data_IF_268129761885
#
_entry.id   IF_268129761885
#
_cell.length_a   1.000
_cell.length_b   1.000
_cell.length_c   1.000
_cell.angle_alpha   90.00
_cell.angle_beta   90.00
_cell.angle_gamma   90.00
#
_symmetry.space_group_name_H-M   'P 1'
#
loop_
_entity.id
_entity.type
_entity.pdbx_description
1 polymer ?
#
# COMPACT_ATOMS: atom_id res chain seq x y z
N UNK A 1 -62.10 -10.10 -26.54
CA UNK A 1 -62.85 -10.98 -26.65
C UNK A 1 -62.14 -12.23 -27.62
N UNK A 2 -62.79 -13.37 -27.93
CA UNK A 2 -62.12 -14.76 -28.31
C UNK A 2 -62.65 -15.48 -28.38
N UNK A 3 -62.65 -16.72 -29.40
CA UNK A 3 -63.69 -17.17 -30.07
C UNK A 3 -63.59 -18.61 -29.11
N UNK A 4 -62.57 -18.54 -28.38
CA UNK A 4 -62.72 -19.80 -27.10
C UNK A 4 -62.47 -19.14 -26.62
N UNK A 5 -63.24 -19.59 -25.09
CA UNK A 5 -62.47 -18.50 -23.40
C UNK A 5 -61.57 -19.74 -23.11
N UNK A 6 -60.26 -19.61 -22.58
CA UNK A 6 -59.38 -20.48 -22.26
C UNK A 6 -59.38 -19.57 -20.58
N UNK A 7 -59.32 -17.96 -20.60
CA UNK A 7 -59.38 -17.35 -19.40
C UNK A 7 -61.01 -16.92 -18.55
N UNK A 8 -61.56 -17.09 -17.97
CA UNK A 8 -63.08 -16.77 -17.70
C UNK A 8 -62.99 -15.30 -17.05
N UNK A 9 -61.98 -15.15 -16.57
CA UNK A 9 -61.49 -13.51 -15.82
C UNK A 9 -61.31 -12.64 -16.36
N UNK A 10 -60.82 -12.72 -17.84
CA UNK A 10 -60.55 -11.57 -18.48
C UNK A 10 -60.95 -11.57 -20.02
N UNK A 11 -61.58 -13.05 -20.73
CA UNK A 11 -61.95 -12.85 -21.45
C UNK A 11 -63.40 -13.57 -21.61
N UNK A 12 -64.42 -12.78 -23.00
CA UNK A 12 -65.74 -13.22 -22.86
C UNK A 12 -66.00 -13.51 -24.27
N UNK A 13 -66.99 -14.40 -24.57
CA UNK A 13 -67.20 -15.17 -25.86
C UNK A 13 -67.77 -13.63 -26.38
N UNK A 14 -67.81 -13.94 -28.27
CA UNK A 14 -68.78 -13.14 -28.75
C UNK A 14 -69.83 -13.02 -28.38
N UNK A 15 -70.63 -13.99 -27.85
CA UNK A 15 -72.21 -13.64 -27.78
C UNK A 15 -72.34 -12.91 -26.54
N UNK A 16 -72.01 -13.50 -25.38
CA UNK A 16 -71.96 -12.61 -24.37
C UNK A 16 -71.69 -11.43 -24.11
N UNK A 17 -70.68 -10.87 -25.40
CA UNK A 17 -69.98 -9.59 -25.45
C UNK A 17 -71.12 -8.76 -26.35
N UNK A 18 -71.71 -9.41 -27.22
CA UNK A 18 -73.06 -8.97 -28.27
C UNK A 18 -73.74 -8.72 -27.13
N UNK A 19 -74.37 -9.41 -26.14
CA UNK A 19 -75.64 -8.89 -24.89
C UNK A 19 -75.36 -7.60 -24.37
N UNK A 20 -73.67 -7.75 -23.62
CA UNK A 20 -73.61 -6.45 -22.75
C UNK A 20 -73.76 -5.26 -23.15
N UNK A 21 -73.11 -4.89 -24.29
CA UNK A 21 -72.63 -3.78 -25.64
C UNK A 21 -73.29 -3.51 -26.76
N UNK A 22 -74.50 -4.68 -27.44
CA UNK A 22 -74.66 -4.50 -28.81
C UNK A 22 -73.92 -5.20 -29.74
N UNK A 23 -74.82 -5.53 -30.58
CA UNK A 23 -74.40 -6.55 -32.32
C UNK A 23 -73.23 -6.20 -32.72
N UNK A 24 -72.47 -4.68 -32.25
CA UNK A 24 -71.38 -3.69 -33.19
C UNK A 24 -70.07 -4.18 -32.39
N UNK A 25 -69.83 -4.86 -31.45
CA UNK A 25 -68.66 -5.46 -30.97
C UNK A 25 -67.79 -6.85 -32.13
N UNK A 26 -66.88 -6.56 -32.25
CA UNK A 26 -65.93 -7.40 -33.06
C UNK A 26 -65.13 -7.98 -32.07
N UNK A 27 -64.91 -9.39 -33.03
CA UNK A 27 -63.84 -10.44 -32.31
C UNK A 27 -62.67 -9.44 -32.00
N UNK A 28 -61.86 -9.55 -31.02
CA UNK A 28 -60.38 -8.95 -30.51
C UNK A 28 -60.78 -7.41 -29.88
N UNK A 29 -61.84 -6.90 -29.79
CA UNK A 29 -62.28 -5.69 -29.43
C UNK A 29 -62.20 -5.81 -27.27
N UNK A 30 -62.10 -5.04 -27.13
CA UNK A 30 -62.18 -5.03 -25.46
C UNK A 30 -63.05 -4.51 -24.80
N UNK A 31 -63.85 -4.81 -23.86
CA UNK A 31 -64.85 -4.60 -23.84
C UNK A 31 -64.91 -3.70 -21.98
N UNK A 32 -65.16 -2.92 -21.56
CA UNK A 32 -64.67 -2.68 -20.23
C UNK A 32 -66.21 -2.41 -19.87
N UNK A 33 -66.23 -3.65 -19.04
CA UNK A 33 -67.00 -4.07 -18.07
C UNK A 33 -67.32 -3.21 -16.57
N UNK A 34 -68.08 -2.37 -16.03
CA UNK A 34 -68.33 -1.67 -14.94
C UNK A 34 -68.56 -2.62 -13.61
N UNK A 35 -67.42 -2.45 -13.13
CA UNK A 35 -67.16 -3.50 -11.94
C UNK A 35 -68.17 -2.85 -11.00
N UNK A 36 -69.02 -4.27 -9.74
CA UNK A 36 -69.75 -3.37 -9.06
C UNK A 36 -68.95 -2.68 -8.08
N UNK A 37 -69.47 -1.60 -7.61
CA UNK A 37 -69.05 -0.82 -6.45
C UNK A 37 -69.22 -1.87 -5.38
N UNK A 38 -68.17 -2.74 -5.13
CA UNK A 38 -68.12 -3.43 -3.90
C UNK A 38 -67.67 -2.50 -3.01
N UNK A 39 -68.68 -1.75 -1.52
CA UNK A 39 -67.99 -0.89 -0.95
C UNK A 39 -67.02 -1.51 -0.44
N UNK A 40 -65.64 -0.80 -0.59
CA UNK A 40 -64.24 -1.01 0.07
C UNK A 40 -64.55 -0.51 1.95
N UNK A 41 -64.51 -1.74 2.28
CA UNK A 41 -64.75 -2.00 3.33
C UNK A 41 -63.68 -1.37 4.14
N UNK A 42 -63.66 -1.03 5.56
CA UNK A 42 -62.72 -0.55 6.47
C UNK A 42 -61.55 -1.25 6.64
N UNK A 43 -61.50 -2.54 6.36
CA UNK A 43 -60.31 -3.27 5.70
C UNK A 43 -59.83 -3.48 4.91
N UNK A 44 -60.62 -3.92 3.77
CA UNK A 44 -59.87 -3.50 2.26
C UNK A 44 -59.57 -1.44 2.04
N UNK A 45 -59.66 -1.18 2.76
CA UNK A 45 -59.05 0.39 2.52
C UNK A 45 -57.54 0.60 2.93
N UNK A 46 -57.44 0.05 4.45
CA UNK A 46 -56.64 0.01 5.04
C UNK A 46 -55.70 -0.77 4.62
N UNK A 47 -56.05 -2.49 4.15
CA UNK A 47 -55.18 -2.91 2.90
C UNK A 47 -54.70 -2.13 1.92
N UNK A 48 -55.46 -2.02 1.35
CA UNK A 48 -54.94 -1.01 0.05
C UNK A 48 -54.20 0.19 0.34
N UNK A 49 -54.29 1.16 1.51
CA UNK A 49 -53.29 2.07 2.09
C UNK A 49 -52.04 1.62 2.14
N UNK A 50 -52.04 0.15 3.24
CA UNK A 50 -50.75 -0.41 3.32
C UNK A 50 -50.10 -0.69 2.15
N UNK A 51 -50.50 -1.51 1.26
CA UNK A 51 -50.36 -1.94 -0.46
C UNK A 51 -50.00 -0.56 -1.31
N UNK A 52 -50.35 0.42 -0.87
CA UNK A 52 -50.42 1.63 -1.62
C UNK A 52 -48.90 2.64 -1.11
N UNK A 53 -48.68 2.42 0.05
CA UNK A 53 -47.86 2.92 0.89
C UNK A 53 -46.49 2.17 0.94
N UNK A 54 -46.49 0.88 0.31
CA UNK A 54 -45.30 -0.60 0.17
C UNK A 54 -44.76 -0.03 -1.14
N UNK A 55 -45.82 0.39 -2.27
CA UNK A 55 -45.56 0.43 -3.72
C UNK A 55 -44.82 1.61 -3.47
N UNK A 56 -45.31 2.50 -3.19
CA UNK A 56 -44.66 4.02 -3.10
C UNK A 56 -43.59 3.99 -2.51
N UNK A 57 -42.69 3.13 -1.43
CA UNK A 57 -41.70 2.93 -0.76
C UNK A 57 -40.53 2.25 -1.87
N UNK A 58 -41.43 1.15 -2.58
CA UNK A 58 -40.46 0.59 -3.65
C UNK A 58 -40.02 1.19 -4.48
N UNK A 59 -41.09 2.27 -5.26
CA UNK A 59 -40.71 3.15 -6.38
C UNK A 59 -39.85 3.82 -6.16
N UNK A 60 -40.04 4.57 -4.60
CA UNK A 60 -38.73 5.29 -4.14
C UNK A 60 -37.44 4.77 -3.96
N UNK A 61 -37.41 3.25 -4.04
CA UNK A 61 -36.24 2.80 -3.36
C UNK A 61 -35.89 2.33 -4.85
N UNK A 62 -36.29 1.99 -6.00
CA UNK A 62 -35.81 2.07 -7.18
C UNK A 62 -35.27 2.83 -7.96
N UNK A 63 -35.95 4.07 -7.40
CA UNK A 63 -35.41 6.06 -8.59
C UNK A 63 -34.07 5.50 -7.55
N UNK A 64 -34.12 5.65 -6.11
CA UNK A 64 -32.81 6.11 -5.27
C UNK A 64 -31.28 5.11 -6.10
N UNK A 65 -31.88 3.79 -6.13
CA UNK A 65 -30.95 2.97 -6.66
C UNK A 65 -30.08 3.30 -8.24
N UNK A 66 -31.51 3.68 -8.70
CA UNK A 66 -30.94 4.36 -10.73
C UNK A 66 -30.13 5.22 -10.08
N UNK A 67 -30.58 6.54 -9.50
CA UNK A 67 -29.54 7.73 -9.38
C UNK A 67 -28.26 7.50 -8.52
N UNK A 68 -27.89 6.66 -8.12
CA UNK A 68 -26.82 6.37 -6.91
C UNK A 68 -26.20 5.04 -7.49
N UNK A 69 -26.32 4.49 -7.88
CA UNK A 69 -25.41 3.06 -9.11
C UNK A 69 -24.60 3.69 -9.73
N UNK A 70 -24.41 4.48 -10.45
CA UNK A 70 -23.50 4.57 -11.62
C UNK A 70 -22.45 5.73 -10.96
N UNK A 71 -22.96 6.21 -9.37
CA UNK A 71 -22.48 7.31 -8.35
C UNK A 71 -21.16 6.87 -7.37
N UNK A 72 -20.77 5.90 -7.64
CA UNK A 72 -19.69 4.52 -6.72
C UNK A 72 -18.48 5.45 -6.81
N UNK A 73 -17.97 5.44 -5.81
CA UNK A 73 -16.91 6.98 -5.60
C UNK A 73 -16.55 8.29 -5.46
N UNK A 74 -18.34 8.61 -5.82
CA UNK A 74 -18.57 10.17 -5.42
C UNK A 74 -18.31 10.21 -4.20
N UNK A 75 -18.32 12.07 -4.02
CA UNK A 75 -18.16 12.24 -2.25
C UNK A 75 -19.49 12.84 -2.20
N UNK A 76 -20.31 12.53 -1.27
CA UNK A 76 -21.94 12.90 -0.49
C UNK A 76 -21.57 13.69 0.40
N UNK A 77 -22.38 14.61 0.92
CA UNK A 77 -22.46 15.44 1.49
C UNK A 77 -23.48 14.79 3.09
N UNK A 78 -23.38 15.07 4.05
CA UNK A 78 -24.44 14.64 4.98
C UNK A 78 -24.38 15.34 6.38
N UNK A 79 -25.22 14.68 7.36
CA UNK A 79 -25.33 14.85 8.91
C UNK A 79 -25.02 13.37 9.77
N UNK A 80 -24.20 13.50 10.83
CA UNK A 80 -24.70 12.13 11.66
C UNK A 80 -26.02 12.03 12.09
N UNK A 81 -26.61 11.53 11.88
CA UNK A 81 -27.91 11.27 12.53
C UNK A 81 -28.00 10.67 14.15
N UNK A 82 -27.34 9.11 14.02
CA UNK A 82 -27.41 8.35 14.70
C UNK A 82 -26.51 7.50 14.64
N UNK A 83 -25.86 5.98 15.95
CA UNK A 83 -25.32 5.26 15.60
C UNK A 83 -26.53 3.74 15.98
N UNK A 84 -26.06 2.75 15.26
CA UNK A 84 -26.93 1.68 15.64
C UNK A 84 -26.10 0.43 15.32
N UNK A 85 -25.69 -0.49 16.48
CA UNK A 85 -24.89 -1.04 16.66
C UNK A 85 -23.46 -0.80 16.14
N UNK A 86 -22.87 0.22 15.99
CA UNK A 86 -21.47 0.70 15.82
C UNK A 86 -21.73 1.56 14.51
N UNK A 87 -22.52 0.80 13.44
CA UNK A 87 -22.61 1.68 11.96
C UNK A 87 -23.27 2.69 12.28
N UNK A 88 -22.93 3.61 11.49
CA UNK A 88 -22.95 5.25 11.36
C UNK A 88 -23.88 5.16 10.43
N UNK A 89 -25.41 6.25 10.83
CA UNK A 89 -26.41 6.59 10.08
C UNK A 89 -26.28 8.32 9.84
N UNK A 90 -25.65 8.53 8.18
CA UNK A 90 -25.75 9.67 8.10
C UNK A 90 -27.31 10.31 6.88
N UNK A 91 -27.52 11.06 7.74
CA UNK A 91 -28.65 11.97 7.29
C UNK A 91 -27.91 12.58 5.32
N UNK A 92 -28.36 12.40 4.45
CA UNK A 92 -28.19 12.92 3.17
C UNK A 92 -29.17 14.18 2.35
N UNK A 93 -30.22 14.09 3.28
CA UNK A 93 -31.28 15.39 2.61
C UNK A 93 -32.03 14.29 1.81
N UNK A 94 -33.60 15.06 1.65
CA UNK A 94 -34.76 14.21 1.07
C UNK A 94 -35.10 13.07 1.60
N UNK A 95 -34.90 12.70 2.94
CA UNK A 95 -35.33 11.56 3.45
C UNK A 95 -34.45 10.24 3.38
N UNK A 96 -33.51 10.68 2.68
CA UNK A 96 -32.44 9.59 2.14
C UNK A 96 -31.34 9.68 2.82
N UNK A 97 -30.77 8.35 3.89
CA UNK A 97 -30.03 7.80 4.41
C UNK A 97 -28.88 6.97 4.15
N UNK A 98 -27.84 7.29 4.16
CA UNK A 98 -26.40 6.68 4.49
C UNK A 98 -25.97 5.63 5.37
N UNK A 99 -25.82 4.85 5.46
CA UNK A 99 -25.09 3.94 6.68
C UNK A 99 -23.07 3.97 6.36
N UNK A 100 -22.56 3.96 6.67
CA UNK A 100 -21.25 3.63 7.25
C UNK A 100 -21.40 2.98 8.51
N UNK A 101 -20.88 1.77 7.72
CA UNK A 101 -20.15 0.14 8.47
C UNK A 101 -18.80 -0.04 9.30
N UNK A 102 -18.36 0.05 10.66
CA UNK A 102 -17.87 0.08 11.16
C UNK A 102 -16.33 -0.15 10.74
N UNK A 103 -16.08 -1.43 9.40
CA UNK A 103 -15.25 -1.38 8.52
C UNK A 103 -14.79 -0.46 8.05
N UNK A 104 -15.92 0.71 7.48
CA UNK A 104 -15.55 1.94 6.78
C UNK A 104 -15.27 3.06 7.05
N UNK A 105 -15.84 2.69 8.48
CA UNK A 105 -15.07 3.89 9.55
C UNK A 105 -13.25 4.23 9.69
N UNK A 106 -12.84 5.78 9.44
CA UNK A 106 -11.68 5.81 9.91
C UNK A 106 -11.21 5.76 11.36
N UNK A 107 -10.48 4.92 11.81
CA UNK A 107 -10.48 4.48 13.78
C UNK A 107 -10.01 5.69 14.07
N UNK A 108 -9.41 6.71 13.18
CA UNK A 108 -8.93 8.26 14.33
C UNK A 108 -10.06 9.03 14.36
N UNK A 109 -11.08 8.52 13.61
CA UNK A 109 -11.83 9.74 13.60
C UNK A 109 -13.24 9.48 14.80
N UNK A 110 -13.59 10.50 15.39
CA UNK A 110 -14.41 10.46 16.39
C UNK A 110 -15.77 11.67 15.76
N UNK A 111 -17.03 11.36 15.68
CA UNK A 111 -18.26 11.44 15.09
C UNK A 111 -19.27 11.90 16.14
N UNK A 112 -19.21 12.98 16.48
CA UNK A 112 -20.92 13.25 17.12
C UNK A 112 -21.85 13.41 15.96
N UNK A 113 -23.33 13.15 16.61
CA UNK A 113 -24.42 13.33 16.39
C UNK A 113 -25.08 15.00 15.57
N UNK A 114 -25.43 15.20 14.76
CA UNK A 114 -25.58 16.35 14.22
C UNK A 114 -24.30 17.25 13.68
N UNK A 115 -23.22 16.26 13.42
CA UNK A 115 -21.92 16.83 12.83
C UNK A 115 -22.18 16.91 11.56
N UNK A 116 -21.59 17.51 10.74
CA UNK A 116 -21.38 17.56 9.17
C UNK A 116 -20.43 16.22 8.68
N UNK A 117 -20.63 16.01 7.99
CA UNK A 117 -19.58 14.46 7.21
C UNK A 117 -19.76 14.55 5.27
N UNK A 118 -18.78 14.28 5.38
CA UNK A 118 -18.24 13.65 3.94
C UNK A 118 -17.76 12.42 4.04
N UNK A 119 -18.47 11.65 2.95
CA UNK A 119 -18.11 10.62 2.91
C UNK A 119 -18.05 10.05 1.09
N UNK A 120 -17.72 8.77 0.87
CA UNK A 120 -17.78 8.29 -0.37
C UNK A 120 -18.72 7.29 -0.63
N UNK A 121 -19.36 6.89 -1.80
CA UNK A 121 -20.36 6.01 -2.13
C UNK A 121 -19.64 4.96 -2.26
N UNK A 122 -18.79 4.20 -1.27
CA UNK A 122 -18.70 2.78 -1.49
C UNK A 122 -19.92 1.67 -2.36
N UNK A 123 -21.13 1.48 -1.94
CA UNK A 123 -21.70 0.75 -2.91
C UNK A 123 -23.10 0.90 -2.31
N UNK A 124 -24.11 0.23 -3.76
CA UNK A 124 -25.14 0.59 -3.42
C UNK A 124 -26.16 -0.58 -3.19
N UNK A 125 -26.93 -1.30 -2.49
CA UNK A 125 -27.42 -2.23 -3.04
C UNK A 125 -29.33 -1.91 -3.51
N UNK A 126 -29.89 -2.89 -3.52
CA UNK A 126 -31.13 -3.44 -4.24
C UNK A 126 -31.97 -3.86 -3.09
N UNK A 127 -31.50 -3.86 -1.93
CA UNK A 127 -31.89 -5.02 -1.00
C UNK A 127 -33.29 -4.32 -0.14
N UNK A 128 -34.32 -5.36 -0.16
CA UNK A 128 -35.06 -4.83 0.63
C UNK A 128 -35.36 -4.70 1.77
N UNK A 129 -34.23 -4.24 2.42
CA UNK A 129 -34.02 -3.82 4.13
C UNK A 129 -33.17 -3.25 4.23
N UNK A 130 -33.19 -2.31 4.45
CA UNK A 130 -31.96 -1.42 5.51
C UNK A 130 -31.98 -0.14 3.93
N UNK A 131 -30.70 0.72 4.83
CA UNK A 131 -30.62 1.66 3.85
C UNK A 131 -29.36 1.16 2.56
N UNK A 132 -30.13 2.19 1.17
CA UNK A 132 -29.49 1.28 0.20
C UNK A 132 -27.60 1.91 0.04
N UNK A 133 -27.97 2.69 0.37
CA UNK A 133 -26.32 3.67 0.57
C UNK A 133 -25.28 3.24 1.26
N UNK A 134 -24.35 2.69 1.04
CA UNK A 134 -23.58 2.38 1.40
C UNK A 134 -21.80 3.31 1.43
N UNK A 135 -21.73 3.86 2.46
CA UNK A 135 -20.79 5.07 2.47
C UNK A 135 -19.33 4.60 2.98
N UNK A 136 -18.48 5.79 2.77
CA UNK A 136 -17.41 5.01 3.12
C UNK A 136 -15.99 6.24 3.71
N UNK A 137 -15.07 6.12 4.66
CA UNK A 137 -14.67 7.31 5.43
C UNK A 137 -13.38 6.43 4.92
N UNK A 138 -13.35 5.47 5.26
CA UNK A 138 -11.76 4.72 4.91
C UNK A 138 -11.72 4.26 3.88
N UNK A 139 -12.28 4.88 2.73
CA UNK A 139 -11.82 4.56 0.67
C UNK A 139 -10.61 5.18 0.74
N UNK A 140 -9.69 5.16 -0.21
CA UNK A 140 -9.06 6.10 -0.57
C UNK A 140 -9.29 7.43 -1.64
N UNK A 141 -11.08 7.03 -2.17
CA UNK A 141 -11.27 7.62 -2.91
C UNK A 141 -11.87 8.83 -2.44
N UNK A 142 -12.46 8.85 -1.37
CA UNK A 142 -12.62 10.10 -0.27
C UNK A 142 -11.16 11.01 -0.39
N UNK A 143 -10.10 10.54 -0.19
CA UNK A 143 -8.82 11.10 -0.83
C UNK A 143 -9.24 12.06 -1.33
N UNK A 144 -8.78 11.38 -3.08
CA UNK A 144 -8.93 11.83 -4.55
C UNK A 144 -9.82 12.90 -4.31
N UNK A 145 -11.11 12.36 -4.20
CA UNK A 145 -12.32 13.68 -4.08
C UNK A 145 -12.30 14.46 -3.86
N UNK A 146 -11.57 14.38 -2.15
CA UNK A 146 -11.63 16.27 -0.87
C UNK A 146 -9.63 16.61 -1.80
N UNK A 147 -9.01 15.99 -2.87
CA UNK A 147 -8.03 16.56 -3.59
C UNK A 147 -8.70 17.45 -4.77
N UNK A 148 -9.44 16.40 -5.69
CA UNK A 148 -10.52 17.25 -6.47
C UNK A 148 -10.97 18.47 -5.81
N UNK A 149 -11.67 18.50 -4.90
CA UNK A 149 -12.36 19.89 -4.42
C UNK A 149 -11.23 20.82 -3.87
N UNK A 150 -10.28 20.59 -3.76
CA UNK A 150 -9.58 21.68 -3.14
C UNK A 150 -8.36 22.32 -3.91
N UNK A 151 -8.39 21.39 -4.86
CA UNK A 151 -6.91 21.47 -6.00
C UNK A 151 -7.44 21.70 -7.46
N UNK A 152 -8.04 23.17 -7.73
CA UNK A 152 -8.69 23.24 -9.10
C UNK A 152 -7.61 22.63 -10.50
N UNK A 153 -6.20 22.87 -10.37
CA UNK A 153 -5.50 22.20 -11.06
C UNK A 153 -5.84 20.61 -11.38
N UNK A 154 -6.44 20.03 -10.04
CA UNK A 154 -7.04 18.35 -10.52
C UNK A 154 -8.44 18.59 -11.06
N UNK A 155 -9.00 19.63 -10.84
CA UNK A 155 -10.68 19.78 -11.35
C UNK A 155 -10.48 20.00 -13.15
N UNK A 156 -9.33 20.76 -13.50
CA UNK A 156 -9.33 21.00 -14.94
C UNK A 156 -8.02 20.19 -15.35
N UNK A 157 -8.21 19.12 -14.59
CA UNK A 157 -6.81 18.00 -14.99
C UNK A 157 -6.05 18.26 -16.21
N UNK A 158 -5.35 19.15 -15.27
CA UNK A 158 -3.65 20.08 -15.88
C UNK A 158 -2.84 19.10 -14.69
N UNK A 159 -2.73 18.53 -13.49
CA UNK A 159 -2.98 17.85 -12.61
C UNK A 159 -3.81 16.83 -12.61
N UNK A 160 -3.10 15.04 -12.45
CA UNK A 160 -3.88 13.91 -12.65
C UNK A 160 -3.43 12.75 -11.06
N UNK A 161 -4.33 12.44 -10.36
CA UNK A 161 -3.91 11.67 -9.62
C UNK A 161 -3.69 10.45 -10.10
N UNK A 162 -2.74 9.60 -10.12
CA UNK A 162 -2.27 8.40 -10.88
C UNK A 162 -2.76 7.23 -9.64
N UNK A 163 -2.35 7.83 -8.79
CA UNK A 163 -2.43 6.62 -7.84
C UNK A 163 -2.66 7.15 -6.13
N UNK A 164 -3.12 6.65 -5.53
CA UNK A 164 -3.93 6.79 -4.09
C UNK A 164 -3.76 5.84 -2.98
N UNK A 165 -2.94 5.57 -2.21
CA UNK A 165 -3.22 4.51 -1.03
C UNK A 165 -2.76 5.29 0.21
N UNK A 166 -4.06 4.44 1.32
CA UNK A 166 -4.59 4.91 2.31
C UNK A 166 -4.37 4.08 4.05
N UNK A 167 -4.13 4.09 4.78
CA UNK A 167 -3.85 4.11 6.08
C UNK A 167 -5.02 4.65 6.83
N UNK A 168 -6.69 4.86 6.81
CA UNK A 168 -7.34 5.52 7.82
C UNK A 168 -7.27 6.24 8.89
N UNK A 169 -7.22 7.20 9.02
CA UNK A 169 -6.99 8.00 10.60
C UNK A 169 -5.60 8.29 10.63
N UNK A 170 -4.44 7.97 10.47
CA UNK A 170 -2.70 7.49 10.51
C UNK A 170 -2.44 8.60 9.07
N UNK A 171 -2.06 7.82 8.24
CA UNK A 171 -1.40 8.27 7.17
C UNK A 171 -1.47 7.84 5.59
N UNK A 172 -1.42 8.36 4.72
CA UNK A 172 -1.69 8.59 3.23
C UNK A 172 -0.63 8.85 2.54
N UNK A 173 -0.64 8.05 1.36
CA UNK A 173 0.25 8.72 0.44
C UNK A 173 -0.39 8.75 -1.32
N UNK A 174 -0.39 9.68 -1.95
CA UNK A 174 -0.77 10.09 -3.35
C UNK A 174 0.03 10.58 -4.41
N UNK A 175 0.10 9.88 -5.28
CA UNK A 175 1.06 9.89 -6.47
C UNK A 175 0.64 11.24 -7.52
N UNK A 176 1.11 12.13 -8.01
CA UNK A 176 0.08 13.13 -8.69
C UNK A 176 1.07 13.06 -10.12
N UNK A 177 0.78 13.30 -11.19
CA UNK A 177 1.84 13.90 -12.07
C UNK A 177 0.89 15.09 -12.82
N UNK A 178 1.66 16.01 -13.68
CA UNK A 178 1.59 17.40 -14.67
C UNK A 178 1.06 16.40 -15.73
N UNK A 179 0.26 16.96 -16.82
CA UNK A 179 0.13 16.80 -18.04
C UNK A 179 0.41 17.99 -19.00
N UNK A 180 0.77 18.77 -18.19
CA UNK A 180 1.69 20.36 -18.64
C UNK A 180 2.75 20.12 -18.12
N UNK A 181 4.16 20.79 -18.88
CA UNK A 181 4.96 20.56 -18.21
C UNK A 181 5.76 21.87 -17.20
N UNK A 182 4.98 22.90 -17.67
CA UNK A 182 5.36 24.35 -16.93
C UNK A 182 4.23 24.19 -15.57
N UNK A 183 3.29 23.07 -14.95
CA UNK A 183 2.81 23.20 -13.80
C UNK A 183 3.71 22.22 -12.80
N UNK A 184 4.02 22.28 -11.72
CA UNK A 184 4.47 21.57 -10.89
C UNK A 184 3.39 20.54 -9.92
N UNK A 185 2.90 19.64 -9.88
CA UNK A 185 2.10 18.81 -10.05
C UNK A 185 1.97 18.68 -7.96
N UNK A 186 3.18 18.61 -7.30
CA UNK A 186 3.48 18.66 -6.09
C UNK A 186 2.75 19.78 -5.44
N UNK A 187 3.59 20.89 -5.62
CA UNK A 187 3.29 22.60 -6.00
C UNK A 187 1.77 22.80 -5.86
N UNK A 188 1.40 22.34 -7.02
CA UNK A 188 0.08 22.73 -7.13
C UNK A 188 -1.40 21.94 -5.77
N UNK A 189 -0.84 20.73 -5.27
CA UNK A 189 -1.18 20.37 -4.69
C UNK A 189 -1.33 20.62 -3.29
N UNK A 190 0.07 20.90 -2.39
CA UNK A 190 0.41 21.60 -1.02
C UNK A 190 -0.40 23.31 -1.70
N UNK A 191 -0.01 24.35 -2.49
CA UNK A 191 -0.53 25.21 -2.04
C UNK A 191 0.51 26.35 -1.10
N UNK A 192 0.05 27.36 -1.11
CA UNK A 192 1.03 28.54 -0.62
C UNK A 192 0.77 28.04 0.99
N UNK A 193 2.33 27.67 1.16
CA UNK A 193 2.32 27.39 2.75
C UNK A 193 2.04 25.62 2.90
N UNK A 194 1.87 24.81 1.99
CA UNK A 194 0.75 24.34 2.50
C UNK A 194 -1.06 24.02 2.34
N UNK A 195 -1.35 25.13 2.60
CA UNK A 195 -2.52 25.42 3.11
C UNK A 195 -3.74 24.40 2.27
N UNK A 196 -3.17 24.02 1.12
CA UNK A 196 -4.79 23.26 0.48
C UNK A 196 -4.55 21.86 1.14
N UNK A 197 -3.19 21.18 1.31
CA UNK A 197 -3.10 20.11 1.64
C UNK A 197 -3.56 19.83 3.77
N UNK A 198 -3.15 20.88 3.87
CA UNK A 198 -3.58 21.23 5.77
C UNK A 198 -4.89 21.21 5.90
N UNK A 199 -6.03 22.22 4.75
CA UNK A 199 -7.21 21.61 4.90
C UNK A 199 -7.66 20.31 4.35
N UNK A 200 -7.24 19.53 3.89
CA UNK A 200 -7.65 18.39 3.74
C UNK A 200 -6.94 17.55 4.88
N UNK A 201 -5.68 17.68 5.55
CA UNK A 201 -5.54 17.05 6.78
C UNK A 201 -6.79 17.35 8.12
N UNK A 202 -7.28 18.73 7.91
CA UNK A 202 -8.26 19.23 8.75
C UNK A 202 -9.51 18.36 8.64
N UNK A 203 -10.07 18.42 7.74
CA UNK A 203 -11.08 17.40 7.10
C UNK A 203 -10.98 15.89 7.44
N UNK A 204 -9.52 15.58 7.23
CA UNK A 204 -9.14 13.65 7.44
C UNK A 204 -8.74 13.86 9.15
N UNK A 205 -8.97 14.82 10.03
CA UNK A 205 -9.21 14.76 11.75
C UNK A 205 -7.62 14.51 12.02
N UNK A 206 -6.54 15.02 11.03
CA UNK A 206 -5.30 15.30 11.70
C UNK A 206 -4.61 13.52 11.04
N UNK A 207 -5.55 13.20 9.80
CA UNK A 207 -4.11 12.11 9.31
C UNK A 207 -3.10 12.78 8.44
N UNK A 208 -2.46 12.25 8.53
CA UNK A 208 -0.89 12.96 7.40
C UNK A 208 -0.90 12.26 6.25
N UNK A 209 -0.70 13.30 4.89
CA UNK A 209 -0.79 13.33 3.80
C UNK A 209 0.72 13.13 3.07
N UNK A 210 1.46 12.73 2.53
CA UNK A 210 2.41 12.52 1.76
C UNK A 210 2.15 12.81 0.18
N UNK A 211 2.19 13.93 -0.35
CA UNK A 211 2.40 14.27 -2.16
C UNK A 211 3.13 13.85 -2.58
N UNK A 212 3.29 12.97 -3.20
CA UNK A 212 4.39 12.11 -4.11
C UNK A 212 4.33 12.21 -5.51
N UNK A 213 5.23 13.15 -6.42
CA UNK A 213 5.65 13.00 -8.04
C UNK A 213 5.62 11.71 -8.77
N UNK A 214 4.53 11.28 -9.29
CA UNK A 214 4.63 10.35 -10.30
C UNK A 214 5.70 9.95 -11.45
N UNK A 215 6.28 9.06 -11.60
CA UNK A 215 7.00 8.71 -12.39
C UNK A 215 6.51 7.49 -13.03
N UNK A 216 7.03 7.30 -14.84
CA UNK A 216 6.77 5.93 -14.94
C UNK A 216 7.89 5.35 -15.05
N UNK A 217 9.44 5.47 -14.56
CA UNK A 217 10.44 4.81 -14.34
C UNK A 217 10.36 4.41 -12.64
N UNK A 218 10.18 2.97 -12.70
CA UNK A 218 9.97 2.59 -11.00
C UNK A 218 10.73 2.96 -9.85
N UNK A 219 11.76 3.04 -10.72
CA UNK A 219 13.08 3.16 -9.52
C UNK A 219 12.87 4.76 -8.71
N UNK A 220 13.09 5.80 -9.72
CA UNK A 220 12.44 7.02 -9.63
C UNK A 220 11.36 7.20 -8.52
N UNK A 221 10.34 6.41 -9.06
CA UNK A 221 9.16 6.70 -8.07
C UNK A 221 8.89 6.04 -6.88
N UNK A 222 10.27 4.84 -6.90
CA UNK A 222 10.29 4.35 -5.38
C UNK A 222 11.01 5.24 -4.68
N UNK A 223 11.82 5.63 -5.17
CA UNK A 223 12.73 7.08 -4.43
C UNK A 223 11.64 8.03 -4.56
N UNK A 224 10.72 8.53 -4.87
CA UNK A 224 9.84 9.36 -4.26
C UNK A 224 9.35 8.89 -3.58
N UNK A 225 8.37 7.97 -3.42
CA UNK A 225 7.41 7.03 -2.71
C UNK A 225 7.99 7.12 -1.13
N UNK A 226 9.17 6.92 -1.10
CA UNK A 226 9.60 6.61 0.37
C UNK A 226 10.47 8.05 0.94
N UNK A 227 9.75 9.32 0.57
CA UNK A 227 9.58 10.35 1.34
C UNK A 227 8.74 10.78 2.36
N UNK A 228 9.53 11.12 3.19
CA UNK A 228 10.34 11.66 4.00
C UNK A 228 11.93 11.50 3.65
N UNK A 229 12.06 9.77 3.27
CA UNK A 229 13.57 9.64 3.37
C UNK A 229 14.15 9.68 2.49
N UNK A 230 15.56 9.99 2.55
CA UNK A 230 16.19 10.15 1.56
C UNK A 230 17.19 8.54 0.70
N UNK A 231 16.83 8.73 -0.28
CA UNK A 231 17.07 7.03 -0.58
C UNK A 231 18.67 7.55 -1.33
N UNK A 232 19.38 6.72 -1.64
CA UNK A 232 20.47 6.21 -2.03
C UNK A 232 20.82 5.57 -3.15
N UNK A 233 20.05 4.90 -3.46
CA UNK A 233 20.15 3.89 -4.57
C UNK A 233 19.03 3.47 -4.56
N UNK A 234 18.27 2.73 -5.62
CA UNK A 234 17.36 1.45 -6.22
C UNK A 234 17.85 1.18 -6.92
N UNK A 235 17.88 -0.15 -7.08
CA UNK A 235 18.06 -1.77 -7.65
C UNK A 235 16.66 -2.44 -7.94
N UNK A 236 16.52 -3.26 -8.89
CA UNK A 236 15.62 -3.96 -9.53
C UNK A 236 15.89 -4.83 -9.17
N UNK A 237 15.72 -5.68 -8.50
CA UNK A 237 15.91 -7.09 -8.09
C UNK A 237 15.67 -8.30 -8.79
N UNK A 238 13.90 -8.47 -9.87
CA UNK A 238 13.18 -9.08 -10.47
C UNK A 238 12.43 -8.24 -10.86
N UNK A 239 12.44 -8.11 -12.21
CA UNK A 239 11.43 -7.17 -12.76
C UNK A 239 10.20 -8.55 -13.07
N UNK A 240 9.97 -9.17 -13.16
CA UNK A 240 9.23 -10.70 -13.52
C UNK A 240 8.26 -10.54 -12.17
N UNK A 241 8.90 -10.35 -11.37
CA UNK A 241 7.94 -10.35 -9.73
C UNK A 241 7.52 -8.81 -9.30
N UNK A 242 8.34 -7.85 -9.80
CA UNK A 242 7.99 -6.73 -9.50
C UNK A 242 8.77 -6.27 -8.46
N UNK A 243 10.05 -6.74 -8.05
CA UNK A 243 10.61 -6.89 -6.81
C UNK A 243 12.07 -5.77 -6.60
N UNK A 244 11.95 -4.96 -5.62
CA UNK A 244 13.46 -3.81 -5.99
C UNK A 244 13.64 -3.83 -4.10
N UNK A 245 15.24 -3.68 -4.10
CA UNK A 245 15.84 -3.08 -3.30
C UNK A 245 16.29 -1.51 -3.03
N UNK A 246 15.90 -0.53 -2.39
CA UNK A 246 16.25 0.68 -2.16
C UNK A 246 17.03 0.56 -1.07
N UNK A 247 18.69 1.17 -1.40
CA UNK A 247 19.50 1.49 -0.06
C UNK A 247 19.40 2.96 0.48
N UNK A 248 19.50 2.57 1.27
CA UNK A 248 19.57 4.03 2.21
C UNK A 248 20.72 4.22 3.71
N UNK A 249 20.80 5.33 3.36
CA UNK A 249 21.90 5.58 4.87
C UNK A 249 21.03 4.82 6.28
N UNK A 250 22.57 4.62 7.08
CA UNK A 250 21.53 4.40 8.60
C UNK A 250 20.81 5.07 9.21
N UNK A 251 21.23 6.56 8.67
CA UNK A 251 20.37 7.70 9.46
C UNK A 251 18.88 7.37 9.01
N UNK A 252 18.88 7.27 7.58
CA UNK A 252 17.48 6.83 7.02
C UNK A 252 16.82 5.73 7.15
N UNK A 253 17.45 4.97 7.94
CA UNK A 253 16.82 3.36 7.44
C UNK A 253 15.35 3.16 8.08
N UNK A 254 15.49 3.96 9.95
CA UNK A 254 14.36 4.05 10.62
C UNK A 254 13.35 4.71 9.73
N UNK A 255 13.59 6.20 9.58
CA UNK A 255 12.48 6.80 8.54
C UNK A 255 11.99 6.58 7.40
N UNK A 256 12.84 5.45 6.69
CA UNK A 256 12.29 4.66 4.63
C UNK A 256 11.39 3.58 5.67
N UNK A 257 11.33 2.97 6.92
CA UNK A 257 10.97 1.86 6.73
C UNK A 257 9.87 2.28 7.85
N UNK A 258 9.93 3.30 8.29
CA UNK A 258 8.53 4.05 9.29
C UNK A 258 8.09 3.21 10.76
N UNK A 259 7.01 4.07 11.00
CA UNK A 259 6.81 3.02 12.35
C UNK A 259 5.70 1.86 12.00
N UNK A 260 6.47 0.16 12.35
CA UNK A 260 5.89 -0.52 12.42
C UNK A 260 5.73 -0.77 10.69
N UNK A 261 6.60 -0.67 10.20
CA UNK A 261 7.17 -0.79 8.45
C UNK A 261 5.90 0.18 7.71
N UNK A 262 4.69 1.00 8.26
CA UNK A 262 3.97 1.84 8.08
C UNK A 262 4.41 2.58 6.41
N UNK A 263 5.88 3.44 6.63
CA UNK A 263 5.77 3.94 5.22
C UNK A 263 6.18 3.04 4.18
N UNK A 264 7.07 2.27 4.69
CA UNK A 264 7.58 0.96 3.38
C UNK A 264 6.45 0.24 2.27
N UNK A 265 5.20 0.30 3.22
CA UNK A 265 4.00 -0.46 3.29
C UNK A 265 2.86 0.33 2.37
N UNK A 266 3.10 1.98 2.57
CA UNK A 266 2.61 2.24 1.87
C UNK A 266 2.84 2.92 -0.16
N UNK A 267 4.42 3.10 0.59
CA UNK A 267 5.49 3.37 -0.69
C UNK A 267 4.82 1.58 -1.85
N UNK A 268 4.89 0.91 -0.75
CA UNK A 268 5.03 -0.87 -1.98
C UNK A 268 3.59 -0.76 -2.12
N UNK A 269 2.46 -0.05 -1.72
CA UNK A 269 1.39 -0.51 -1.94
C UNK A 269 1.02 0.99 -3.39
N UNK A 270 1.86 1.92 -3.33
CA UNK A 270 1.41 3.36 -4.01
C UNK A 270 2.44 2.91 -5.46
N UNK A 271 3.35 2.54 -5.24
CA UNK A 271 4.21 2.11 -6.69
C UNK A 271 3.76 0.53 -7.15
N UNK A 272 2.65 -0.59 -6.62
CA UNK A 272 2.78 -1.55 -7.09
C UNK A 272 4.12 -2.18 -7.14
N UNK A 273 4.94 -2.46 -6.55
CA UNK A 273 6.04 -3.20 -6.30
C UNK A 273 6.70 -3.41 -4.71
N UNK A 274 7.38 -4.68 -4.88
CA UNK A 274 7.91 -4.66 -3.63
C UNK A 274 9.30 -4.51 -2.92
N UNK A 275 9.36 -3.90 -2.16
CA UNK A 275 10.71 -2.68 -1.75
C UNK A 275 10.73 -3.46 -0.63
N UNK A 276 12.32 -3.54 -0.74
CA UNK A 276 13.12 -3.78 0.53
C UNK A 276 13.62 -3.27 0.72
N UNK A 277 14.10 -2.70 1.99
CA UNK A 277 14.59 -1.36 2.44
C UNK A 277 16.18 -2.19 2.74
N UNK A 278 17.81 -1.63 2.45
CA UNK A 278 18.98 -2.32 2.92
C UNK A 278 19.45 -1.01 3.50
N UNK A 279 20.28 -1.10 4.49
CA UNK A 279 21.29 0.03 4.76
C UNK A 279 22.66 -0.36 3.69
N UNK A 280 23.11 1.36 3.26
CA UNK A 280 24.59 1.04 2.88
C UNK A 280 25.72 0.24 3.58
N UNK A 281 25.70 0.40 4.70
CA UNK A 281 26.32 -0.39 5.76
C UNK A 281 26.48 -2.08 5.43
N UNK A 282 25.22 -2.64 5.68
CA UNK A 282 24.84 -3.84 5.72
C UNK A 282 25.19 -4.34 3.97
N UNK A 283 24.67 -3.71 3.22
CA UNK A 283 25.19 -3.77 2.05
C UNK A 283 26.86 -3.91 1.45
N UNK A 284 27.24 -3.09 2.23
CA UNK A 284 29.02 -3.29 2.29
C UNK A 284 29.53 -4.56 2.75
N UNK A 285 29.02 -4.85 4.36
CA UNK A 285 29.54 -5.99 4.72
C UNK A 285 29.16 -7.21 4.41
N UNK A 286 27.70 -7.40 3.21
CA UNK A 286 27.22 -8.29 2.48
C UNK A 286 28.09 -8.39 1.36
N UNK A 287 28.90 -7.69 0.59
CA UNK A 287 29.98 -7.50 -0.42
C UNK A 287 31.08 -7.94 -0.05
N UNK A 288 31.59 -7.28 1.29
CA UNK A 288 32.84 -7.71 1.72
C UNK A 288 32.41 -9.34 2.08
N UNK A 289 31.70 -9.66 2.41
CA UNK A 289 31.45 -11.58 2.83
C UNK A 289 31.71 -12.20 1.73
N UNK A 290 30.73 -11.86 0.94
CA UNK A 290 30.92 -12.33 -0.69
C UNK A 290 32.07 -12.38 -1.08
N UNK A 291 32.96 -11.80 -1.57
CA UNK A 291 33.76 -11.34 -1.46
C UNK A 291 34.95 -12.20 -1.28
N UNK A 292 35.11 -11.97 0.32
CA UNK A 292 35.55 -13.19 0.92
C UNK A 292 35.53 -14.59 0.78
N UNK A 293 34.20 -14.75 0.83
CA UNK A 293 33.58 -16.20 0.48
C UNK A 293 34.21 -16.83 -0.90
N UNK A 294 34.68 -15.82 -1.84
CA UNK A 294 34.66 -15.78 -3.07
C UNK A 294 36.59 -15.94 -3.09
N UNK A 295 37.14 -14.98 -2.36
CA UNK A 295 38.40 -15.46 -1.69
C UNK A 295 39.16 -17.06 -1.20
N UNK A 296 38.20 -17.34 -0.66
CA UNK A 296 38.47 -18.21 0.33
C UNK A 296 37.82 -19.83 -0.40
N UNK A 297 37.11 -19.75 -1.58
CA UNK A 297 36.87 -20.64 -1.99
C UNK A 297 37.97 -21.27 -3.18
N UNK A 298 38.37 -19.93 -3.68
CA UNK A 298 39.68 -20.22 -4.32
C UNK A 298 39.24 -19.67 -6.12
N UNK A 299 37.83 -19.43 -6.24
CA UNK A 299 37.36 -18.50 -7.08
C UNK A 299 37.74 -17.54 -7.72
N UNK A 300 38.75 -17.26 -8.89
CA UNK A 300 39.09 -15.74 -9.62
C UNK A 300 38.47 -15.40 -9.15
N UNK A 301 38.45 -13.66 -8.70
CA UNK A 301 38.32 -12.64 -8.28
C UNK A 301 37.72 -12.32 -10.09
N UNK A 302 36.75 -11.68 -10.66
CA UNK A 302 36.77 -11.42 -11.89
C UNK A 302 36.78 -9.73 -11.84
N UNK A 303 37.61 -9.21 -12.62
CA UNK A 303 37.89 -7.53 -13.17
C UNK A 303 36.65 -6.56 -12.84
N UNK A 304 35.73 -7.38 -13.08
CA UNK A 304 34.52 -6.27 -12.88
C UNK A 304 33.84 -6.25 -11.87
N UNK A 305 34.47 -6.95 -10.91
CA UNK A 305 34.43 -6.30 -9.39
C UNK A 305 35.62 -5.14 -8.88
N UNK A 306 36.19 -4.91 -9.46
CA UNK A 306 37.12 -3.86 -9.16
C UNK A 306 36.14 -2.28 -9.60
N UNK A 307 36.10 -1.17 -9.02
CA UNK A 307 35.56 -0.16 -8.67
C UNK A 307 36.50 0.54 -9.28
N UNK A 308 36.05 1.29 -10.80
CA UNK A 308 37.02 2.03 -12.10
C UNK A 308 36.58 1.38 -12.96
N UNK A 309 36.62 -0.22 -13.04
CA UNK A 309 36.70 -0.92 -14.45
C UNK A 309 35.05 -1.33 -15.01
N UNK A 310 35.19 -0.92 -16.13
CA UNK A 310 34.26 -1.09 -16.87
C UNK A 310 34.28 -2.54 -17.71
N UNK A 311 32.48 -3.19 -17.76
CA UNK A 311 32.58 -4.45 -18.26
C UNK A 311 33.12 -4.67 -19.61
N UNK A 312 33.30 -3.77 -20.14
CA UNK A 312 34.44 -3.52 -21.79
C UNK A 312 35.67 -3.51 -21.38
N UNK A 313 35.88 -3.09 -20.13
CA UNK A 313 37.53 -2.70 -19.62
C UNK A 313 38.00 -4.44 -19.39
N UNK A 314 36.90 -5.11 -18.56
CA UNK A 314 37.48 -6.52 -17.91
C UNK A 314 37.39 -7.54 -19.37
N UNK A 315 36.49 -7.47 -20.45
CA UNK A 315 36.78 -8.33 -21.52
C UNK A 315 37.70 -7.78 -22.42
N UNK A 316 38.53 -6.65 -22.73
CA UNK A 316 39.55 -6.43 -22.85
C UNK A 316 40.66 -7.10 -22.77
N UNK A 317 40.71 -7.03 -21.38
CA UNK A 317 41.92 -7.83 -20.33
C UNK A 317 41.77 -9.22 -20.53
N UNK A 318 40.68 -9.47 -20.66
CA UNK A 318 40.94 -11.12 -20.49
C UNK A 318 41.19 -11.44 -22.15
N UNK A 319 40.80 -10.90 -22.88
CA UNK A 319 41.28 -11.39 -24.11
C UNK A 319 42.06 -11.52 -24.15
N UNK A 320 43.41 -10.37 -23.78
CA UNK A 320 45.19 -10.23 -23.35
C UNK A 320 45.34 -10.77 -22.53
N UNK A 321 44.83 -11.94 -21.88
CA UNK A 321 45.56 -13.04 -20.70
C UNK A 321 45.25 -12.64 -19.31
N UNK A 322 44.74 -11.63 -19.05
CA UNK A 322 44.23 -10.91 -17.96
C UNK A 322 43.22 -10.97 -17.65
N UNK A 323 43.14 -12.28 -16.57
CA UNK A 323 41.83 -12.58 -16.48
C UNK A 323 41.32 -12.67 -15.19
N UNK A 324 41.65 -12.38 -14.10
CA UNK A 324 42.16 -11.86 -12.90
C UNK A 324 42.63 -10.90 -12.02
N UNK A 325 41.97 -10.32 -10.93
CA UNK A 325 42.49 -9.36 -10.29
C UNK A 325 43.88 -9.84 -9.86
N UNK A 326 44.40 -11.17 -9.46
CA UNK A 326 46.00 -11.35 -9.40
C UNK A 326 47.00 -10.95 -10.44
N UNK A 327 46.44 -11.42 -12.05
CA UNK A 327 47.23 -11.16 -13.13
C UNK A 327 47.07 -9.40 -13.23
N UNK A 328 46.12 -8.70 -12.88
CA UNK A 328 45.90 -7.23 -12.91
C UNK A 328 46.58 -6.35 -12.27
N UNK A 329 47.22 -7.10 -10.71
CA UNK A 329 48.64 -6.61 -10.30
C UNK A 329 49.59 -6.70 -10.34
N UNK A 330 50.04 -7.78 -11.27
CA UNK A 330 50.95 -7.92 -11.82
C UNK A 330 51.55 -7.44 -13.31
N UNK A 331 50.70 -6.96 -13.89
CA UNK A 331 50.95 -6.29 -14.73
C UNK A 331 51.52 -5.09 -15.33
N UNK A 332 52.37 -4.17 -15.68
CA UNK A 332 52.78 -3.30 -16.17
C UNK A 332 51.84 -1.99 -16.14
N UNK A 333 52.10 -1.24 -15.64
CA UNK A 333 51.41 0.50 -16.04
C UNK A 333 51.31 0.47 -17.44
N UNK A 334 52.31 0.35 -18.38
CA UNK A 334 52.71 0.59 -19.73
C UNK A 334 51.59 -0.30 -20.52
N UNK A 335 51.34 -1.71 -20.14
CA UNK A 335 50.82 -2.52 -20.85
C UNK A 335 49.19 -2.16 -20.32
N UNK A 336 48.96 -1.53 -19.46
CA UNK A 336 47.28 -1.34 -19.03
C UNK A 336 46.99 0.22 -19.93
N UNK A 337 48.00 0.99 -19.75
CA UNK A 337 47.72 2.47 -20.98
C UNK A 337 47.55 1.53 -22.57
N UNK A 338 48.07 0.46 -22.96
CA UNK A 338 48.52 0.16 -23.84
C UNK A 338 46.67 -0.60 -24.41
N UNK A 339 46.96 -1.41 -23.60
CA UNK A 339 45.69 -2.38 -23.59
C UNK A 339 44.09 -1.82 -23.31
N UNK A 340 44.07 -0.76 -22.67
CA UNK A 340 42.72 -0.07 -22.29
C UNK A 340 42.15 1.21 -22.90
N UNK A 341 43.51 1.51 -23.59
CA UNK A 341 43.09 3.09 -23.74
C UNK A 341 42.84 4.20 -22.96
N UNK A 342 43.55 3.91 -21.78
CA UNK A 342 43.37 4.32 -20.75
C UNK A 342 44.21 5.81 -20.26
N UNK A 343 44.17 6.70 -19.81
CA UNK A 343 45.96 7.59 -19.04
C UNK A 343 46.56 7.27 -18.36
N UNK A 344 47.63 7.46 -18.25
CA UNK A 344 48.63 6.79 -16.93
C UNK A 344 48.41 7.12 -15.72
N UNK A 345 47.58 7.83 -15.66
CA UNK A 345 46.90 8.53 -14.29
C UNK A 345 45.33 7.41 -13.74
N UNK A 346 44.85 6.48 -14.92
CA UNK A 346 44.11 6.16 -14.70
C UNK A 346 44.26 4.79 -14.53
N UNK A 347 45.50 4.23 -15.03
CA UNK A 347 46.33 2.95 -15.29
C UNK A 347 46.86 2.75 -13.74
N UNK A 348 47.21 4.07 -13.12
CA UNK A 348 48.23 3.90 -12.13
C UNK A 348 46.79 3.43 -10.30
N UNK A 349 46.02 4.05 -10.94
CA UNK A 349 44.39 4.16 -10.07
C UNK A 349 43.86 2.42 -10.03
N UNK A 350 44.01 1.75 -11.44
CA UNK A 350 43.20 0.25 -11.30
C UNK A 350 44.35 -0.22 -10.83
N UNK A 351 45.72 0.08 -11.23
CA UNK A 351 47.03 -1.13 -10.98
C UNK A 351 47.29 -1.30 -9.59
N UNK A 352 47.04 0.00 -9.00
CA UNK A 352 46.81 0.56 -7.04
C UNK A 352 45.29 -0.66 -6.67
N UNK A 353 44.69 -0.25 -6.79
CA UNK A 353 43.36 -1.01 -6.96
C UNK A 353 43.31 -2.40 -6.48
N UNK A 354 44.12 -3.06 -7.72
CA UNK A 354 44.29 -4.48 -8.11
C UNK A 354 45.32 -4.93 -7.01
N UNK A 355 46.36 -4.20 -6.45
CA UNK A 355 47.26 -3.94 -5.41
C UNK A 355 47.28 -4.25 -4.04
N UNK A 356 46.24 -3.29 -3.87
CA UNK A 356 45.95 -3.67 -2.56
C UNK A 356 44.80 -4.28 -2.49
N UNK A 357 43.88 -5.14 -3.48
CA UNK A 357 43.29 -6.24 -3.20
C UNK A 357 44.10 -7.58 -3.13
N UNK A 358 44.72 -7.60 -3.76
CA UNK A 358 46.04 -8.90 -4.25
C UNK A 358 46.86 -8.96 -2.16
N UNK A 359 47.48 -7.15 -2.07
CA UNK A 359 48.02 -7.32 -0.30
C UNK A 359 47.08 -7.51 0.70
N UNK A 360 45.60 -7.40 0.30
CA UNK A 360 44.59 -7.75 1.33
C UNK A 360 44.36 -8.84 1.70
N UNK A 361 44.63 -9.94 0.47
CA UNK A 361 45.10 -11.79 0.26
C UNK A 361 46.13 -11.74 0.85
N UNK A 362 47.39 -11.75 0.56
CA UNK A 362 48.61 -11.74 1.23
C UNK A 362 48.59 -11.42 2.83
N UNK A 363 47.99 -10.44 3.01
CA UNK A 363 48.11 -9.93 4.74
C UNK A 363 47.61 -10.95 5.68
N UNK A 364 46.48 -11.42 4.87
CA UNK A 364 45.18 -12.14 5.63
C UNK A 364 46.09 -13.99 5.99
N UNK A 365 46.74 -14.24 4.93
CA UNK A 365 47.44 -15.53 5.09
C UNK A 365 48.81 -15.44 6.32
N UNK A 366 49.39 -13.73 6.37
CA UNK A 366 50.38 -13.93 7.40
C UNK A 366 49.94 -13.87 8.59
N UNK A 367 48.67 -13.69 8.72
CA UNK A 367 47.90 -13.09 9.94
C UNK A 367 47.16 -15.10 10.91
N UNK A 368 47.26 -16.00 9.60
CA UNK A 368 46.92 -17.12 9.47
C UNK A 368 47.92 -18.42 9.84
N UNK A 369 49.09 -18.16 8.93
CA UNK A 369 50.27 -18.94 9.73
C UNK A 369 51.00 -18.43 11.32
N UNK A 370 50.67 -17.26 11.65
CA UNK A 370 51.25 -17.22 13.06
C UNK A 370 50.26 -17.88 14.33
N UNK A 371 48.85 -18.54 13.92
CA UNK A 371 48.11 -19.05 15.05
C UNK A 371 48.04 -20.52 15.01
N UNK A 372 48.80 -21.41 13.67
CA UNK A 372 49.01 -22.85 14.41
C UNK A 372 50.10 -23.22 15.04
N UNK A 373 51.00 -22.12 15.23
CA UNK A 373 52.59 -23.04 15.83
C UNK A 373 52.35 -22.82 17.57
N UNK A 374 51.27 -22.67 18.38
CA UNK A 374 51.27 -22.48 19.86
C UNK A 374 50.19 -23.88 20.38
N UNK A 375 49.82 -24.95 19.37
CA UNK A 375 49.30 -25.90 20.46
C UNK A 375 49.93 -27.44 19.87
N UNK A 376 50.64 -27.97 20.52
CA UNK A 376 51.12 -29.20 21.12
C UNK A 376 52.62 -29.63 21.37
N UNK A 377 52.92 -29.01 22.44
CA UNK A 377 53.56 -30.51 23.41
C UNK A 377 53.17 -30.35 24.74
N UNK A 378 52.89 -31.49 25.10
CA UNK A 378 52.09 -32.29 26.56
C UNK A 378 53.09 -31.81 27.56
N UNK A 379 52.62 -31.88 28.54
CA UNK A 379 52.87 -32.78 29.93
C UNK A 379 52.28 -32.16 31.16
N UNK A 380 51.83 -33.36 32.18
CA UNK A 380 51.23 -33.60 33.09
C UNK A 380 52.67 -33.92 33.96
N UNK A 381 52.11 -33.25 35.11
CA UNK A 381 52.72 -33.78 36.75
C UNK A 381 51.96 -32.80 37.67
N UNK A 382 52.05 -33.72 38.64
CA UNK A 382 50.78 -33.29 39.92
C UNK A 382 51.87 -33.26 40.58
N UNK A 383 52.36 -32.47 41.74
CA UNK A 383 52.59 -33.37 42.81
C UNK A 383 51.94 -32.26 44.39
N UNK A 384 51.81 -33.22 45.33
CA UNK A 384 50.83 -33.59 46.77
C UNK A 384 51.52 -32.57 47.77
N UNK A 385 50.60 -32.16 48.85
CA UNK A 385 51.02 -31.89 50.32
C UNK A 385 51.19 -30.89 50.93
N UNK A 386 50.14 -30.36 52.06
CA UNK A 386 50.37 -29.49 53.16
C UNK A 386 51.49 -28.81 54.03
N UNK A 387 50.89 -27.90 54.43
CA UNK A 387 51.00 -28.02 56.05
C UNK A 387 49.82 -26.66 56.44
N UNK A 388 49.00 -26.49 57.25
CA UNK A 388 48.16 -25.88 58.30
C UNK A 388 48.64 -24.69 58.84
N UNK A 389 47.86 -23.70 59.13
CA UNK A 389 47.58 -23.45 60.68
C UNK A 389 46.66 -22.58 61.19
N UNK A 390 45.58 -22.66 62.35
CA UNK A 390 44.97 -22.16 62.82
C UNK A 390 43.74 -20.86 62.97
N UNK A 391 42.94 -21.58 63.70
CA UNK A 391 41.64 -20.45 64.96
C UNK A 391 40.10 -20.97 63.91
N UNK A 392 39.51 -21.88 64.83
CA UNK A 392 39.20 -21.53 66.30
C UNK A 392 38.14 -20.25 66.17
N UNK A 393 36.75 -20.35 66.34
CA UNK A 393 35.86 -20.98 67.29
C UNK A 393 34.24 -20.61 67.04
N UNK A 394 33.38 -21.70 67.38
CA UNK A 394 32.05 -21.62 67.97
C UNK A 394 31.15 -20.72 67.96
N UNK A 395 29.92 -20.96 67.55
CA UNK A 395 28.84 -20.62 68.06
C UNK A 395 27.74 -20.68 67.38
N UNK A 396 27.13 -21.52 68.21
CA UNK A 396 25.04 -22.01 67.99
C UNK A 396 24.85 -20.31 68.33
N UNK A 397 23.62 -20.39 68.03
CA UNK A 397 22.15 -21.07 67.76
C UNK A 397 20.85 -20.47 67.15
N UNK A 398 20.23 -21.04 66.45
CA UNK A 398 18.60 -20.83 66.63
C UNK A 398 17.87 -19.94 65.85
N UNK A 399 17.18 -20.16 65.38
CA UNK A 399 15.44 -20.51 64.93
C UNK A 399 14.83 -18.96 64.92
N UNK A 400 13.87 -18.33 64.17
CA UNK A 400 12.76 -18.28 64.78
C UNK A 400 11.96 -18.04 63.47
N UNK A 401 11.30 -19.30 63.46
CA UNK A 401 10.08 -18.94 62.00
C UNK A 401 8.96 -17.81 62.37
N UNK A 402 8.47 -17.10 61.26
CA UNK A 402 6.89 -16.69 61.33
C UNK A 402 6.58 -16.37 60.16
N UNK A 403 5.11 -16.77 59.67
CA UNK A 403 4.43 -16.82 58.55
C UNK A 403 4.53 -15.86 58.22
N UNK A 404 3.69 -15.17 57.04
CA UNK A 404 2.02 -14.75 56.52
C UNK A 404 2.26 -13.99 55.52
N UNK A 405 0.74 -14.30 54.70
CA UNK A 405 0.31 -14.00 53.54
C UNK A 405 1.07 -13.88 52.40
#
# INVERSE_FOLDING_TARGET
>A
MVHDVENPSEELSLEEAQELAGDDVEIGDSLLIPLPNEEMGRIAAQTAKQILVQKVREAIREKVYDEYVDRKGELINGTVKRFERGDMIIDLGNNLEAYVPRAEQSRGEMWNQGERIRVVIADVSKDQKGQQIKGSRASSDLLKRLFEMEVPEIYDETVVIKSAVREPGDRAKIAVASNEKDVDPVGACVGMKGSRVQAIIKELRGEKIDIIEWSDEPSVFAANALSPAKVSQVRITDIGNRQMEVIVGEDQLSLAIGKKGQNVRLAARLVGWDIKIVSEELLKKEIALKMGKMMASGEAVPITALQGVTASQADTLSEKGISDVEALAGASVDDLVDFLDVSLDEAESILASAQSIVAAKNGKVADADAEVNVSVEEDIEVPDEQIDTTGDSDGDSENVVDETV
#
